data_IF_453548800182
#
_entry.id   IF_453548800182
#
_cell.length_a   1.000
_cell.length_b   1.000
_cell.length_c   1.000
_cell.angle_alpha   90.00
_cell.angle_beta   90.00
_cell.angle_gamma   90.00
#
_symmetry.space_group_name_H-M   'P 1'
#
loop_
_entity.id
_entity.type
_entity.pdbx_description
1 polymer ?
#
# COMPACT_ATOMS: atom_id res chain seq x y z
N UNK A 1 -4.18 0.42 40.71
CA UNK A 1 -3.17 0.35 39.68
C UNK A 1 -3.91 1.69 39.08
N UNK A 2 -3.18 2.95 38.72
CA UNK A 2 -3.73 3.69 38.14
C UNK A 2 -2.39 3.04 36.27
N UNK A 3 -3.09 2.65 34.99
CA UNK A 3 -2.51 2.41 34.40
C UNK A 3 -2.35 3.45 33.45
N UNK A 4 -1.38 4.04 33.09
CA UNK A 4 -1.10 5.03 31.68
C UNK A 4 -1.31 4.00 30.32
N UNK A 5 -2.82 4.43 29.63
CA UNK A 5 -2.75 3.70 28.55
C UNK A 5 -2.13 5.03 27.10
N UNK A 6 -1.26 4.71 26.34
CA UNK A 6 -1.32 5.60 24.75
C UNK A 6 -2.29 4.49 24.19
N UNK A 7 -3.10 6.12 23.56
CA UNK A 7 -3.93 5.11 22.38
C UNK A 7 -3.59 6.34 21.29
N UNK A 8 -3.16 5.05 20.31
CA UNK A 8 -2.77 5.90 18.69
C UNK A 8 -4.06 5.60 18.04
N UNK A 9 -4.55 6.67 17.41
CA UNK A 9 -5.78 7.29 16.69
C UNK A 9 -5.51 7.61 15.25
N UNK A 10 -6.29 7.21 14.33
CA UNK A 10 -6.27 8.24 12.65
C UNK A 10 -6.96 8.97 12.95
N UNK A 11 -6.83 10.24 11.88
CA UNK A 11 -7.82 11.33 11.53
C UNK A 11 -9.29 10.90 11.47
N UNK A 12 -9.27 9.60 10.36
CA UNK A 12 -10.26 8.91 9.79
C UNK A 12 -11.22 8.26 10.98
N UNK A 13 -10.32 7.69 11.85
CA UNK A 13 -10.89 7.12 13.17
C UNK A 13 -11.99 8.09 13.81
N UNK A 14 -11.20 9.30 14.34
CA UNK A 14 -12.06 10.65 14.79
C UNK A 14 -13.16 10.72 13.60
N UNK A 15 -13.27 10.83 12.96
CA UNK A 15 -14.45 11.65 11.56
C UNK A 15 -15.39 10.28 11.44
N UNK A 16 -15.26 9.33 11.32
CA UNK A 16 -15.92 7.70 11.29
C UNK A 16 -16.87 7.83 12.65
N UNK A 17 -15.87 7.96 14.04
CA UNK A 17 -17.19 7.88 15.22
C UNK A 17 -17.89 9.14 15.30
N UNK A 18 -17.63 10.38 14.60
CA UNK A 18 -18.27 11.58 15.61
C UNK A 18 -19.60 11.58 14.14
N UNK A 19 -19.41 10.61 12.76
CA UNK A 19 -20.03 10.74 11.58
C UNK A 19 -21.21 9.72 11.97
N UNK A 20 -21.01 8.78 12.65
CA UNK A 20 -21.61 7.41 13.18
C UNK A 20 -21.47 7.29 14.63
N UNK A 21 -22.36 8.16 15.63
CA UNK A 21 -22.20 8.29 17.11
C UNK A 21 -22.71 6.53 17.16
N UNK A 22 -22.15 5.59 17.91
CA UNK A 22 -22.35 4.08 18.02
C UNK A 22 -22.83 4.59 18.76
N UNK A 23 -23.32 5.48 19.82
CA UNK A 23 -24.09 5.51 21.67
C UNK A 23 -25.11 5.97 21.78
N UNK A 24 -26.14 6.18 21.03
CA UNK A 24 -27.71 6.72 20.88
C UNK A 24 -28.67 5.50 21.26
N UNK A 25 -29.13 5.69 22.88
CA UNK A 25 -29.91 4.46 23.36
C UNK A 25 -31.51 5.02 22.76
N UNK A 26 -31.67 5.14 21.54
CA UNK A 26 -33.12 5.50 20.69
C UNK A 26 -33.02 3.90 19.96
N UNK A 27 -34.57 3.60 20.03
CA UNK A 27 -34.82 2.61 19.42
C UNK A 27 -34.24 2.54 17.46
N UNK A 28 -34.18 3.81 17.28
CA UNK A 28 -34.13 4.29 15.75
C UNK A 28 -32.67 3.90 15.59
N UNK A 29 -31.57 3.69 16.64
CA UNK A 29 -30.12 3.30 16.05
C UNK A 29 -29.73 1.83 15.88
N UNK A 30 -30.73 0.96 16.71
CA UNK A 30 -30.88 -0.37 16.56
C UNK A 30 -31.33 -1.01 14.76
N UNK A 31 -32.38 -0.31 14.80
CA UNK A 31 -32.85 -0.69 13.22
C UNK A 31 -31.56 0.03 12.27
N UNK A 32 -30.94 1.10 12.32
CA UNK A 32 -29.97 1.55 11.29
C UNK A 32 -28.70 0.75 11.43
N UNK A 33 -28.58 0.01 13.12
CA UNK A 33 -27.48 -0.43 12.99
C UNK A 33 -27.74 -2.28 12.23
N UNK A 34 -28.90 -2.74 11.95
CA UNK A 34 -29.54 -3.44 11.57
C UNK A 34 -29.49 -3.76 10.25
N UNK A 35 -29.16 -2.25 9.10
CA UNK A 35 -29.13 -1.94 8.12
C UNK A 35 -27.64 -2.32 7.49
N UNK A 36 -27.35 -2.44 6.06
CA UNK A 36 -25.78 -2.72 5.99
C UNK A 36 -25.74 -1.11 5.62
N UNK A 37 -24.04 -0.94 6.28
CA UNK A 37 -23.83 -0.15 6.72
C UNK A 37 -23.69 1.32 5.14
N UNK A 38 -24.13 2.11 4.74
CA UNK A 38 -24.28 2.95 3.82
C UNK A 38 -23.27 3.71 4.03
N UNK A 39 -21.59 3.93 3.35
CA UNK A 39 -20.79 4.49 3.57
C UNK A 39 -21.20 5.77 3.81
N UNK A 40 -21.16 6.73 4.64
CA UNK A 40 -21.96 8.28 4.56
C UNK A 40 -20.52 8.74 4.45
N UNK A 41 -20.68 9.42 3.32
CA UNK A 41 -19.96 10.55 3.02
C UNK A 41 -19.57 11.56 4.32
N UNK A 42 -18.40 11.98 4.87
CA UNK A 42 -17.90 13.08 5.69
C UNK A 42 -17.21 14.20 5.02
N UNK A 43 -18.39 14.97 5.45
CA UNK A 43 -18.44 16.59 5.09
C UNK A 43 -17.24 17.43 5.08
N UNK A 44 -17.02 18.18 4.66
CA UNK A 44 -16.00 19.28 5.10
C UNK A 44 -16.23 19.77 6.59
N UNK A 45 -17.59 20.20 6.67
CA UNK A 45 -17.93 20.84 7.96
C UNK A 45 -17.48 19.96 8.92
N UNK A 46 -17.74 18.90 8.83
CA UNK A 46 -17.00 17.22 10.41
C UNK A 46 -16.05 17.35 10.17
N UNK A 47 -14.91 17.78 8.96
CA UNK A 47 -13.58 17.67 9.56
C UNK A 47 -12.75 18.44 9.43
N UNK A 48 -13.57 19.83 9.73
CA UNK A 48 -13.05 20.90 10.02
C UNK A 48 -13.29 21.32 11.52
N UNK A 49 -14.15 20.63 12.02
CA UNK A 49 -14.33 20.69 13.02
C UNK A 49 -13.45 19.85 14.36
N UNK A 50 -13.48 18.30 13.58
CA UNK A 50 -12.41 17.55 14.32
C UNK A 50 -11.12 18.10 13.65
N UNK A 51 -10.69 18.69 13.22
CA UNK A 51 -9.11 19.34 12.44
C UNK A 51 -9.32 20.29 13.88
N UNK A 52 -10.02 21.31 14.41
CA UNK A 52 -10.07 22.14 15.51
C UNK A 52 -9.73 21.54 16.67
N UNK A 53 -10.55 20.83 16.82
CA UNK A 53 -10.59 19.79 18.23
C UNK A 53 -9.36 19.03 18.87
N UNK A 54 -8.62 18.51 17.19
CA UNK A 54 -7.02 17.75 17.66
C UNK A 54 -6.15 19.02 17.49
N UNK A 55 -6.33 20.14 16.76
CA UNK A 55 -5.13 21.32 17.08
C UNK A 55 -5.56 21.64 18.49
N UNK A 56 -6.12 22.11 19.29
CA UNK A 56 -6.66 22.31 20.32
C UNK A 56 -5.80 21.23 21.52
N UNK A 57 -6.22 19.55 21.18
CA UNK A 57 -5.49 18.75 21.95
C UNK A 57 -3.81 18.84 21.66
N UNK A 58 -3.36 19.22 20.30
CA UNK A 58 -2.10 19.45 20.35
C UNK A 58 -1.53 20.64 20.82
N UNK A 59 -1.90 21.98 21.00
CA UNK A 59 -1.84 23.15 21.63
C UNK A 59 -1.82 23.16 22.80
N UNK A 60 -2.38 22.11 23.61
CA UNK A 60 -2.35 21.82 25.12
C UNK A 60 -1.60 20.76 25.91
N UNK A 61 -0.67 20.25 24.90
CA UNK A 61 -0.08 18.76 25.16
C UNK A 61 -0.68 17.68 25.22
N UNK A 62 -2.18 17.44 24.89
CA UNK A 62 -2.71 16.28 25.49
C UNK A 62 -2.20 15.12 24.67
N UNK A 63 -2.10 15.81 23.15
CA UNK A 63 -1.77 15.05 21.88
C UNK A 63 -0.52 15.50 20.45
N UNK A 64 -0.30 14.15 19.99
CA UNK A 64 0.71 14.50 19.33
C UNK A 64 0.30 13.99 17.86
N UNK A 65 0.74 15.04 16.68
CA UNK A 65 0.42 14.46 15.53
C UNK A 65 2.10 13.88 14.97
N UNK A 66 1.13 12.63 14.56
CA UNK A 66 2.37 11.86 13.62
C UNK A 66 2.08 11.91 12.13
N UNK A 67 2.65 12.23 11.52
CA UNK A 67 2.04 12.37 10.01
C UNK A 67 3.01 10.91 9.21
N UNK A 68 1.93 10.20 8.92
CA UNK A 68 1.80 8.77 8.15
C UNK A 68 2.56 8.78 7.15
N UNK A 69 2.25 7.80 6.17
CA UNK A 69 2.96 7.86 4.82
C UNK A 69 1.33 7.30 3.93
N UNK A 70 1.70 8.04 2.73
CA UNK A 70 0.18 7.50 2.04
C UNK A 70 1.10 6.92 0.76
N UNK A 71 1.07 5.66 0.36
CA UNK A 71 1.94 5.31 -0.51
C UNK A 71 0.71 4.80 -1.75
N UNK A 72 1.03 5.48 -3.01
CA UNK A 72 0.23 4.94 -4.31
C UNK A 72 0.71 4.67 -4.95
N UNK A 73 0.18 3.28 -5.26
CA UNK A 73 0.96 2.12 -6.27
C UNK A 73 0.45 2.77 -7.63
N UNK A 74 0.69 2.45 -8.70
CA UNK A 74 0.36 2.52 -10.01
C UNK A 74 -0.45 4.08 -10.60
N UNK A 75 0.23 5.45 -9.87
CA UNK A 75 -0.14 6.81 -9.84
C UNK A 75 -0.49 6.77 -11.06
N UNK A 76 -0.50 6.39 -12.37
CA UNK A 76 -0.57 7.02 -13.70
C UNK A 76 -2.13 6.48 -14.00
N UNK A 77 -3.04 5.72 -12.85
CA UNK A 77 -4.29 5.40 -12.87
C UNK A 77 -5.02 6.40 -12.33
N UNK A 78 -4.26 7.44 -11.71
CA UNK A 78 -5.35 8.93 -11.31
C UNK A 78 -5.45 9.56 -12.44
N UNK A 79 -6.66 10.25 -12.30
CA UNK A 79 -6.98 11.75 -13.46
C UNK A 79 -6.97 13.36 -12.60
N UNK A 80 -6.88 13.80 -13.74
CA UNK A 80 -6.50 15.42 -13.45
C UNK A 80 -7.31 15.76 -12.29
N UNK A 81 -8.94 15.05 -11.72
CA UNK A 81 -9.58 15.71 -10.54
C UNK A 81 -8.66 14.85 -9.39
N UNK A 82 -8.26 14.25 -9.26
CA UNK A 82 -7.60 13.40 -7.91
C UNK A 82 -6.48 14.21 -8.18
N UNK A 83 -5.33 14.32 -9.18
CA UNK A 83 -4.39 14.97 -9.16
C UNK A 83 -4.53 16.97 -8.27
N UNK A 84 -5.72 17.22 -8.91
CA UNK A 84 -5.82 18.36 -8.36
C UNK A 84 -6.41 18.62 -6.99
N UNK A 85 -6.78 17.60 -6.41
CA UNK A 85 -7.28 17.08 -4.70
C UNK A 85 -6.02 16.49 -4.09
N UNK A 86 -5.05 15.90 -4.73
CA UNK A 86 -3.58 15.35 -3.73
C UNK A 86 -3.18 16.69 -3.97
N UNK A 87 -2.59 17.72 -4.48
CA UNK A 87 -2.40 19.06 -4.72
C UNK A 87 -2.42 20.16 -4.07
N UNK A 88 -3.96 20.13 -3.70
CA UNK A 88 -4.47 20.94 -2.63
C UNK A 88 -4.32 20.11 -1.13
N UNK A 89 -4.33 18.95 -1.03
CA UNK A 89 -4.17 18.14 -0.08
C UNK A 89 -3.00 18.40 0.69
N UNK A 90 -1.82 18.54 -0.17
CA UNK A 90 -0.29 18.81 0.18
C UNK A 90 -0.42 19.90 1.33
N UNK A 91 -1.06 20.83 0.56
CA UNK A 91 -0.80 22.31 1.06
C UNK A 91 -1.35 22.37 2.52
N UNK A 92 -1.94 21.00 3.30
CA UNK A 92 -2.48 21.22 4.63
C UNK A 92 -1.06 20.68 5.49
N UNK A 93 -1.30 21.69 6.44
CA UNK A 93 -0.35 20.87 7.71
C UNK A 93 -0.45 19.37 8.27
N UNK A 94 -1.47 18.98 7.85
CA UNK A 94 -2.08 17.50 8.30
C UNK A 94 -2.01 16.72 7.33
N UNK A 95 -1.36 16.69 6.03
CA UNK A 95 -1.06 16.22 5.21
C UNK A 95 0.19 14.95 5.63
N UNK A 96 -0.21 14.22 5.38
CA UNK A 96 1.32 12.80 5.17
C UNK A 96 2.03 12.73 4.40
N UNK A 97 3.30 12.37 4.69
CA UNK A 97 4.35 12.08 3.30
C UNK A 97 3.34 11.02 2.31
N UNK A 98 3.32 11.82 1.19
CA UNK A 98 2.58 10.54 -0.44
C UNK A 98 3.88 9.95 -1.19
N UNK A 99 3.67 8.95 -0.99
CA UNK A 99 4.88 8.33 -1.85
C UNK A 99 3.98 7.47 -3.25
N UNK A 100 4.58 8.24 -4.60
CA UNK A 100 4.00 7.65 -5.73
C UNK A 100 4.82 6.64 -6.07
N UNK A 101 4.14 5.61 -6.76
CA UNK A 101 4.70 4.57 -7.41
C UNK A 101 4.74 4.32 -9.14
N UNK A 102 5.66 4.15 -10.07
CA UNK A 102 4.71 3.96 -11.34
C UNK A 102 6.07 3.33 -11.93
N UNK A 103 5.15 2.22 -12.54
CA UNK A 103 6.34 1.79 -14.23
C UNK A 103 6.46 1.89 -15.77
N UNK A 104 5.59 3.08 -15.69
CA UNK A 104 5.11 4.02 -17.10
C UNK A 104 6.31 4.95 -17.01
N UNK A 105 7.05 5.10 -17.88
CA UNK A 105 7.52 6.36 -18.75
C UNK A 105 7.31 7.63 -19.24
N UNK A 106 6.40 7.48 -20.56
CA UNK A 106 5.48 8.85 -21.03
C UNK A 106 4.39 8.25 -21.40
N UNK A 107 2.92 8.46 -20.57
CA UNK A 107 2.11 8.18 -20.43
C UNK A 107 0.21 9.29 -20.87
N UNK A 108 -0.86 9.29 -21.23
CA UNK A 108 -1.62 10.32 -21.06
C UNK A 108 -1.76 10.62 -19.77
N UNK A 109 -2.52 11.75 -19.12
CA UNK A 109 -2.93 11.79 -17.81
C UNK A 109 -4.18 11.70 -18.06
N UNK A 110 -5.04 10.59 -17.33
CA UNK A 110 -6.46 10.56 -17.57
C UNK A 110 -7.57 11.58 -17.05
N UNK A 111 -8.34 11.77 -17.95
CA UNK A 111 -9.19 12.87 -17.31
C UNK A 111 -8.95 14.19 -18.10
N UNK A 112 -7.73 14.18 -19.51
CA UNK A 112 -7.67 15.57 -20.69
C UNK A 112 -7.73 14.96 -21.61
N UNK A 113 -7.62 15.77 -22.79
CA UNK A 113 -7.93 15.47 -24.19
C UNK A 113 -6.26 14.75 -24.50
N UNK A 114 -5.91 13.35 -23.90
CA UNK A 114 -4.31 12.83 -24.40
C UNK A 114 -3.10 13.54 -24.21
N UNK A 115 -3.11 14.44 -23.12
CA UNK A 115 -2.04 15.08 -22.54
C UNK A 115 -1.04 14.27 -22.34
N UNK A 116 0.10 14.15 -22.69
CA UNK A 116 1.23 12.99 -22.15
C UNK A 116 1.97 14.01 -21.33
N UNK A 117 2.78 13.08 -20.46
CA UNK A 117 3.46 13.74 -19.26
C UNK A 117 4.45 12.41 -19.56
N UNK A 118 5.55 12.75 -18.65
CA UNK A 118 6.44 11.83 -17.76
C UNK A 118 5.57 11.05 -16.29
N UNK A 119 5.40 9.71 -16.50
CA UNK A 119 4.94 8.80 -15.45
C UNK A 119 3.50 9.28 -15.16
N UNK A 120 3.11 9.82 -16.32
CA UNK A 120 1.17 10.30 -15.91
C UNK A 120 0.81 10.98 -15.27
N UNK A 121 2.18 11.79 -14.87
CA UNK A 121 1.63 12.95 -13.66
C UNK A 121 1.61 14.64 -14.33
N UNK A 122 0.96 15.18 -13.75
CA UNK A 122 0.72 17.06 -14.14
C UNK A 122 2.40 17.57 -13.70
N UNK A 123 2.62 17.99 -14.49
CA UNK A 123 3.72 19.18 -14.57
C UNK A 123 3.91 19.68 -13.37
N UNK A 124 2.92 20.56 -13.00
CA UNK A 124 2.51 20.80 -11.84
C UNK A 124 3.20 20.40 -10.32
N UNK A 125 2.83 19.21 -10.51
CA UNK A 125 3.13 18.43 -9.21
C UNK A 125 4.84 17.15 -9.53
N UNK A 126 4.84 17.85 -10.44
CA UNK A 126 6.39 16.71 -10.77
C UNK A 126 7.28 17.80 -10.36
N UNK A 127 6.99 19.12 -10.69
CA UNK A 127 8.47 19.74 -10.35
C UNK A 127 8.25 19.93 -8.48
N UNK A 128 7.30 19.63 -7.96
CA UNK A 128 7.46 19.51 -6.49
C UNK A 128 7.52 17.79 -6.04
N UNK A 129 8.33 16.81 -7.20
CA UNK A 129 8.46 15.65 -6.53
C UNK A 129 10.31 15.60 -6.56
N UNK A 130 10.07 14.40 -5.37
CA UNK A 130 11.76 14.00 -5.36
C UNK A 130 11.66 12.52 -6.39
N UNK A 131 11.77 12.63 -7.04
CA UNK A 131 12.37 11.48 -7.81
C UNK A 131 13.13 10.40 -7.85
N UNK A 132 13.16 8.87 -7.33
CA UNK A 132 13.91 8.04 -6.97
C UNK A 132 13.26 7.42 -8.37
N UNK A 133 14.92 6.91 -8.69
CA UNK A 133 14.83 5.58 -9.64
C UNK A 133 15.31 4.63 -9.34
N UNK A 134 14.14 3.47 -9.32
CA UNK A 134 14.65 2.56 -9.32
C UNK A 134 15.50 1.49 -10.05
N UNK A 135 16.40 0.55 -10.10
CA UNK A 135 16.87 0.07 -11.04
C UNK A 135 16.58 -1.70 -11.33
N UNK A 136 16.53 -2.52 -11.92
CA UNK A 136 16.48 -3.79 -12.41
C UNK A 136 17.55 -4.79 -11.10
N UNK A 137 17.38 -6.09 -10.80
CA UNK A 137 18.25 -5.87 -10.10
C UNK A 137 19.04 -7.36 -10.50
N UNK A 138 20.33 -7.86 -10.40
CA UNK A 138 21.09 -8.62 -11.06
C UNK A 138 20.72 -10.33 -10.59
N UNK A 139 20.98 -11.02 -11.19
CA UNK A 139 20.72 -12.56 -11.24
C UNK A 139 21.00 -13.03 -9.27
N UNK A 140 22.50 -12.38 -9.39
CA UNK A 140 22.80 -12.32 -8.08
C UNK A 140 22.28 -12.13 -6.52
N UNK A 141 21.74 -10.70 -7.09
CA UNK A 141 20.86 -10.07 -5.76
C UNK A 141 19.41 -10.93 -6.09
N UNK A 142 18.72 -11.31 -7.03
CA UNK A 142 17.63 -11.68 -6.73
C UNK A 142 17.89 -13.24 -6.34
N UNK A 143 18.65 -14.19 -6.11
CA UNK A 143 19.34 -15.29 -5.94
C UNK A 143 19.14 -15.23 -4.24
N UNK A 144 19.60 -14.39 -3.94
CA UNK A 144 19.68 -13.61 -2.46
C UNK A 144 18.61 -13.27 -2.20
N UNK A 145 17.01 -12.44 -2.47
CA UNK A 145 15.96 -12.19 -2.27
C UNK A 145 15.20 -13.42 -1.82
N UNK A 146 15.26 -13.92 -3.20
CA UNK A 146 14.25 -15.24 -3.37
C UNK A 146 14.91 -16.77 -1.92
N UNK A 147 16.42 -16.38 -1.69
CA UNK A 147 16.72 -16.93 -0.41
C UNK A 147 16.23 -16.79 0.66
N UNK A 148 16.26 -15.28 1.06
CA UNK A 148 15.59 -14.54 2.25
C UNK A 148 13.81 -15.08 2.23
N UNK A 149 13.36 -14.81 0.94
CA UNK A 149 12.18 -15.60 0.83
C UNK A 149 11.72 -16.70 1.82
N UNK A 150 12.66 -17.32 0.78
CA UNK A 150 12.52 -18.78 1.33
C UNK A 150 11.99 -19.60 2.74
N UNK A 151 13.45 -18.52 3.33
CA UNK A 151 14.03 -18.87 5.08
C UNK A 151 12.82 -18.17 5.62
N UNK A 152 11.79 -17.18 5.09
CA UNK A 152 10.81 -16.34 5.50
C UNK A 152 9.77 -17.73 5.71
N UNK A 153 9.38 -18.16 4.57
CA UNK A 153 8.29 -18.56 4.26
C UNK A 153 8.30 -20.51 5.04
N UNK A 154 9.90 -20.52 5.75
CA UNK A 154 9.81 -22.17 6.30
C UNK A 154 9.98 -23.10 4.71
N UNK A 155 10.77 -22.95 4.01
CA UNK A 155 10.74 -23.49 2.61
C UNK A 155 12.46 -24.30 2.93
N UNK A 156 12.58 -25.47 2.77
CA UNK A 156 13.55 -25.81 2.02
C UNK A 156 13.90 -25.73 0.60
N UNK A 157 14.67 -25.34 0.12
CA UNK A 157 14.94 -24.75 -1.43
C UNK A 157 16.52 -25.33 -1.30
N UNK A 158 16.67 -26.34 -2.47
CA UNK A 158 18.13 -26.49 -3.18
C UNK A 158 18.70 -25.48 -3.87
N UNK A 159 20.10 -25.27 -3.70
CA UNK A 159 20.73 -24.16 -4.14
C UNK A 159 20.98 -23.95 -5.70
N UNK A 160 20.94 -25.34 -6.00
CA UNK A 160 20.54 -24.78 -7.72
C UNK A 160 19.35 -24.78 -8.10
N UNK A 161 17.85 -25.15 -7.47
CA UNK A 161 17.03 -24.56 -7.58
C UNK A 161 16.66 -23.45 -7.19
N UNK A 162 17.72 -22.55 -6.17
CA UNK A 162 17.54 -20.90 -5.99
C UNK A 162 18.23 -20.17 -7.38
N UNK A 163 19.18 -20.90 -7.61
CA UNK A 163 19.79 -20.31 -8.80
C UNK A 163 18.97 -20.52 -10.45
N UNK A 164 17.99 -21.68 -10.23
CA UNK A 164 17.28 -21.44 -11.31
C UNK A 164 16.05 -20.53 -11.67
N UNK A 165 15.36 -20.40 -9.91
CA UNK A 165 14.43 -19.34 -9.71
C UNK A 165 15.04 -17.59 -10.44
N UNK A 166 16.47 -17.46 -9.89
CA UNK A 166 17.19 -16.21 -9.88
C UNK A 166 16.94 -16.14 -11.95
N UNK A 167 17.14 -17.10 -12.48
CA UNK A 167 17.06 -17.01 -13.75
C UNK A 167 15.88 -16.81 -14.32
N UNK A 168 15.14 -17.70 -14.03
CA UNK A 168 13.35 -17.15 -14.45
C UNK A 168 13.15 -15.97 -13.73
N UNK A 169 13.08 -15.70 -12.72
CA UNK A 169 13.02 -13.95 -12.22
C UNK A 169 13.69 -13.43 -13.14
N UNK A 170 14.78 -13.08 -13.87
CA UNK A 170 15.49 -12.56 -14.52
C UNK A 170 15.37 -11.91 -16.01
N UNK A 171 14.12 -13.64 -16.29
CA UNK A 171 13.87 -13.27 -17.48
C UNK A 171 12.60 -12.82 -18.03
N UNK A 172 11.62 -13.02 -16.17
CA UNK A 172 10.39 -12.86 -16.37
C UNK A 172 10.35 -11.41 -15.24
N UNK A 173 9.74 -12.07 -14.31
CA UNK A 173 10.16 -11.21 -12.95
C UNK A 173 10.26 -11.88 -11.65
N UNK A 174 11.17 -10.57 -10.55
CA UNK A 174 11.00 -11.30 -9.29
C UNK A 174 9.64 -11.41 -8.39
N UNK A 175 9.04 -10.99 -8.75
CA UNK A 175 7.24 -11.31 -7.93
C UNK A 175 6.83 -12.80 -8.80
N UNK A 176 7.03 -13.00 -10.08
CA UNK A 176 6.51 -14.10 -10.81
C UNK A 176 7.66 -15.42 -10.06
N UNK A 177 9.07 -15.31 -10.13
CA UNK A 177 9.79 -15.97 -9.15
C UNK A 177 9.36 -16.68 -7.66
N UNK A 178 8.76 -15.25 -6.69
CA UNK A 178 8.65 -15.68 -5.70
C UNK A 178 7.49 -16.48 -5.94
N UNK A 179 6.26 -16.17 -6.61
CA UNK A 179 5.45 -16.89 -6.76
C UNK A 179 5.54 -18.39 -7.16
N UNK A 180 6.28 -18.50 -7.92
CA UNK A 180 6.48 -20.12 -8.30
C UNK A 180 7.41 -21.13 -6.58
N UNK A 181 7.70 -20.27 -5.93
CA UNK A 181 8.14 -21.62 -4.93
C UNK A 181 7.09 -21.86 -3.73
N UNK A 182 5.56 -21.49 -3.90
CA UNK A 182 4.90 -22.17 -3.26
C UNK A 182 4.00 -23.37 -3.69
N UNK A 183 3.92 -23.06 -5.26
CA UNK A 183 3.50 -24.35 -6.21
C UNK A 183 5.04 -25.23 -6.20
N UNK A 184 5.77 -24.67 -6.49
CA UNK A 184 7.07 -26.05 -6.35
C UNK A 184 7.20 -26.68 -4.74
N UNK A 185 6.89 -26.40 -4.01
CA UNK A 185 6.50 -26.91 -2.33
C UNK A 185 5.73 -27.60 -2.50
N UNK A 186 4.25 -27.66 -3.01
CA UNK A 186 3.05 -28.79 -3.36
C UNK A 186 3.90 -29.53 -4.05
N UNK A 187 4.25 -29.12 -5.21
CA UNK A 187 5.06 -30.46 -6.57
C UNK A 187 5.61 -31.31 -5.53
N UNK A 188 7.08 -31.29 -4.83
CA UNK A 188 8.05 -31.58 -3.98
C UNK A 188 7.23 -33.12 -2.56
N UNK A 189 5.72 -32.23 -2.24
CA UNK A 189 4.99 -32.87 -1.20
C UNK A 189 4.47 -33.87 -1.94
N UNK A 190 4.06 -33.76 -3.27
CA UNK A 190 3.20 -34.72 -4.30
C UNK A 190 3.99 -36.01 -4.38
N UNK A 191 5.66 -35.81 -4.37
CA UNK A 191 6.41 -36.91 -5.04
C UNK A 191 7.02 -37.29 -3.56
N UNK A 192 6.78 -37.00 -2.38
CA UNK A 192 6.77 -37.38 -0.92
C UNK A 192 8.00 -36.46 -0.39
N UNK A 193 8.93 -35.50 -1.15
CA UNK A 193 10.11 -34.58 -1.00
C UNK A 193 9.59 -33.32 -0.27
N UNK A 194 10.46 -33.00 1.28
CA UNK A 194 10.31 -31.61 1.69
C UNK A 194 10.85 -30.81 1.47
N UNK A 195 11.87 -30.63 0.28
CA UNK A 195 13.24 -29.95 -0.07
C UNK A 195 12.51 -29.86 -1.56
N UNK A 196 12.68 -28.27 -1.93
CA UNK A 196 12.28 -28.39 -3.63
C UNK A 196 13.41 -28.17 -4.67
N UNK A 197 13.70 -29.05 -5.51
CA UNK A 197 14.61 -29.16 -6.46
C UNK A 197 14.43 -28.52 -7.79
N UNK A 198 15.52 -28.34 -8.67
CA UNK A 198 15.05 -27.76 -10.11
C UNK A 198 14.04 -28.73 -10.96
N UNK A 199 14.12 -29.72 -10.87
CA UNK A 199 12.55 -30.60 -11.40
C UNK A 199 11.37 -30.06 -11.11
N UNK A 200 11.17 -29.25 -9.68
CA UNK A 200 10.30 -29.20 -9.11
C UNK A 200 9.71 -27.74 -10.46
N UNK A 201 10.62 -27.09 -10.38
CA UNK A 201 10.47 -25.68 -10.85
C UNK A 201 10.50 -25.64 -12.32
N UNK A 202 11.19 -26.51 -13.13
CA UNK A 202 10.30 -26.58 -14.91
C UNK A 202 9.45 -27.10 -14.78
N UNK A 203 8.75 -28.48 -13.76
CA UNK A 203 7.45 -29.08 -14.06
C UNK A 203 6.75 -27.73 -13.69
N UNK A 204 6.69 -26.65 -13.03
CA UNK A 204 5.45 -25.74 -12.92
C UNK A 204 5.72 -24.58 -13.75
N UNK A 205 7.09 -24.44 -14.51
CA UNK A 205 7.11 -23.68 -15.46
C UNK A 205 6.53 -23.81 -16.86
N UNK A 206 6.39 -25.37 -17.04
CA UNK A 206 5.74 -25.73 -18.28
C UNK A 206 4.20 -25.44 -18.40
#
# INVERSE_FOLDING_TARGET
KKREVVQDVTLHDLDMANARPQGGKDVMSLVSSMGKPKKTEITDKLRQEINRVVNRYIEQGVAELIPGVLFVDEVHMLDMECFTYLNRSLESSFSPIIVFATNRGITSIRGTDGVRSPHGIPVDLLDRMLIVRTYPYSIEEMVHILTIRATVEGLDVDEAALQLLGQVGARTSLRYAVQLLTPCKVMAETVGRTKIMEEDINQVEE
#
